data_IF_887346302921
#
_entry.id   IF_887346302921
#
_cell.length_a   1.000
_cell.length_b   1.000
_cell.length_c   1.000
_cell.angle_alpha   90.00
_cell.angle_beta   90.00
_cell.angle_gamma   90.00
#
_symmetry.space_group_name_H-M   'P 1'
#
loop_
_entity.id
_entity.type
_entity.pdbx_description
1 polymer ?
#
# COMPACT_ATOMS: atom_id res chain seq x y z
N UNK A 1 4.79 19.17 -3.64
CA UNK A 1 3.63 19.37 -5.03
C UNK A 1 3.37 17.62 -5.11
N UNK A 2 2.37 17.30 -5.39
CA UNK A 2 2.34 15.62 -5.70
C UNK A 2 1.66 15.82 -7.73
N UNK A 3 2.91 15.01 -7.67
CA UNK A 3 2.98 14.86 -9.65
C UNK A 3 1.82 13.81 -9.54
N UNK A 4 1.07 14.16 -10.31
CA UNK A 4 0.07 13.93 -10.82
C UNK A 4 0.23 12.26 -11.10
N UNK A 5 -0.42 11.44 -10.41
CA UNK A 5 -0.34 9.89 -11.00
C UNK A 5 -1.06 9.72 -11.90
N UNK A 6 -0.44 8.37 -12.87
CA UNK A 6 -0.60 7.95 -14.23
C UNK A 6 -2.54 7.80 -14.70
N UNK A 7 -2.65 8.35 -15.46
CA UNK A 7 -4.34 8.30 -15.81
C UNK A 7 -5.47 8.57 -14.84
N UNK A 8 -4.68 9.68 -14.06
CA UNK A 8 -5.24 10.33 -13.23
C UNK A 8 -5.77 9.13 -11.85
N UNK A 9 -5.26 8.47 -11.73
CA UNK A 9 -5.23 7.31 -10.66
C UNK A 9 -5.11 7.99 -9.38
N UNK A 10 -5.61 7.32 -7.96
CA UNK A 10 -5.90 7.58 -6.73
C UNK A 10 -5.32 7.02 -5.84
N UNK A 11 -4.59 6.85 -4.77
CA UNK A 11 -4.01 6.10 -3.96
C UNK A 11 -5.28 6.23 -2.44
N UNK A 12 -5.64 5.24 -2.26
CA UNK A 12 -6.79 5.81 -1.14
C UNK A 12 -6.86 4.28 -0.27
N UNK A 13 -7.03 4.12 1.14
CA UNK A 13 -7.37 3.28 1.64
C UNK A 13 -8.28 2.26 1.34
N UNK A 14 -8.44 1.19 1.51
CA UNK A 14 -9.14 -0.24 0.80
C UNK A 14 -10.21 -0.23 1.95
N UNK A 15 -11.37 -0.34 1.51
CA UNK A 15 -12.43 -0.84 2.68
C UNK A 15 -12.64 -1.92 3.47
N UNK A 16 -12.91 -2.88 4.25
CA UNK A 16 -12.76 -4.00 4.85
C UNK A 16 -13.51 -4.87 3.51
N UNK A 17 -14.63 -4.33 2.59
CA UNK A 17 -15.21 -5.30 1.81
C UNK A 17 -15.07 -5.38 0.55
N UNK A 18 -13.93 -4.71 0.31
CA UNK A 18 -12.97 -4.70 -1.27
C UNK A 18 -11.80 -5.24 -0.95
N UNK A 19 -11.97 -6.82 -0.06
CA UNK A 19 -10.81 -7.27 -0.02
C UNK A 19 -10.84 -7.92 -1.22
N UNK A 20 -11.70 -8.46 -2.06
CA UNK A 20 -12.14 -8.89 -3.14
C UNK A 20 -11.18 -8.25 -4.42
N UNK A 21 -11.11 -6.78 -4.74
CA UNK A 21 -10.49 -5.99 -5.51
C UNK A 21 -8.75 -5.81 -4.90
N UNK A 22 -8.66 -6.21 -3.88
CA UNK A 22 -7.00 -6.66 -3.30
C UNK A 22 -6.82 -8.13 -4.38
N UNK A 23 -7.32 -9.01 -3.83
CA UNK A 23 -6.91 -10.15 -4.46
C UNK A 23 -7.12 -10.16 -6.17
N UNK A 24 -8.13 -9.51 -6.76
CA UNK A 24 -8.40 -9.85 -8.08
C UNK A 24 -7.18 -8.95 -8.76
N UNK A 25 -6.33 -7.70 -8.20
CA UNK A 25 -5.40 -6.74 -8.24
C UNK A 25 -4.00 -7.87 -8.19
N UNK A 26 -3.36 -8.52 -6.98
CA UNK A 26 -2.92 -9.38 -6.84
C UNK A 26 -2.68 -10.82 -7.96
N UNK A 27 -4.05 -10.95 -8.19
CA UNK A 27 -4.19 -12.10 -9.35
C UNK A 27 -3.59 -11.58 -10.60
N UNK A 28 -3.53 -10.51 -10.75
CA UNK A 28 -3.37 -9.91 -12.59
C UNK A 28 -1.67 -9.39 -12.11
N UNK A 29 -1.18 -9.85 -10.78
CA UNK A 29 0.30 -9.65 -11.53
C UNK A 29 0.84 -10.13 -12.30
N UNK A 30 1.90 -9.95 -12.86
CA UNK A 30 2.78 -10.65 -14.16
C UNK A 30 3.68 -11.45 -12.75
N UNK A 31 4.70 -12.88 -13.22
CA UNK A 31 4.89 -13.87 -12.52
C UNK A 31 6.44 -13.21 -11.61
N UNK A 32 6.90 -11.96 -12.09
CA UNK A 32 8.67 -11.90 -11.30
C UNK A 32 7.71 -10.53 -10.22
N UNK A 33 6.51 -9.64 -10.90
CA UNK A 33 5.95 -9.07 -9.72
C UNK A 33 5.78 -9.86 -8.46
N UNK A 34 4.89 -10.38 -8.94
CA UNK A 34 4.21 -11.97 -7.68
C UNK A 34 5.13 -12.45 -7.05
N UNK A 35 6.21 -12.92 -7.97
CA UNK A 35 7.81 -13.76 -7.25
C UNK A 35 8.07 -12.63 -6.61
N UNK A 36 8.61 -11.29 -6.67
CA UNK A 36 9.07 -10.11 -5.47
C UNK A 36 7.57 -9.90 -4.58
N UNK A 37 7.05 -9.86 -4.42
CA UNK A 37 5.88 -9.96 -3.16
C UNK A 37 5.61 -10.81 -2.68
N UNK A 38 6.05 -12.09 -2.85
CA UNK A 38 5.22 -13.07 -1.84
C UNK A 38 6.79 -13.76 -1.45
N UNK A 39 8.43 -13.66 -2.01
CA UNK A 39 9.44 -14.24 -1.85
C UNK A 39 9.44 -15.52 -2.54
N UNK A 40 8.97 -15.93 -3.63
CA UNK A 40 9.16 -17.20 -4.35
C UNK A 40 7.45 -17.41 -4.81
N UNK A 41 7.37 -18.48 -5.51
CA UNK A 41 6.32 -19.01 -6.01
C UNK A 41 4.99 -19.19 -5.42
N UNK A 42 3.88 -18.20 -5.63
CA UNK A 42 2.53 -18.61 -5.13
C UNK A 42 1.20 -19.20 -5.68
N UNK A 43 0.45 -19.90 -5.24
CA UNK A 43 -0.69 -20.41 -5.87
C UNK A 43 -1.38 -19.51 -6.21
N UNK A 44 -3.04 -19.26 -6.87
CA UNK A 44 -4.23 -18.47 -6.91
C UNK A 44 -4.73 -18.63 -5.55
N UNK A 45 -5.56 -19.58 -4.83
CA UNK A 45 -5.54 -19.91 -3.68
C UNK A 45 -4.86 -19.78 -2.87
N UNK A 46 -3.47 -19.31 -2.60
CA UNK A 46 -2.88 -19.14 -1.26
C UNK A 46 -3.21 -17.14 -1.13
N UNK A 47 -2.91 -16.58 -2.66
CA UNK A 47 -3.23 -15.04 -3.05
C UNK A 47 -4.80 -15.07 -2.46
N UNK A 48 -5.94 -15.79 -2.97
CA UNK A 48 -7.22 -15.42 -2.47
C UNK A 48 -7.15 -15.61 -0.77
N UNK A 49 -6.62 -16.19 -0.01
CA UNK A 49 -6.51 -16.85 1.05
C UNK A 49 -5.35 -15.08 1.65
N UNK A 50 -5.02 -15.20 0.81
CA UNK A 50 -4.00 -14.05 1.83
C UNK A 50 -4.49 -12.35 1.55
N UNK A 51 -5.15 -12.46 0.97
CA UNK A 51 -6.29 -10.80 0.52
C UNK A 51 -7.26 -11.07 1.59
N UNK A 52 -7.76 -12.03 2.18
CA UNK A 52 -8.95 -12.60 2.84
C UNK A 52 -8.50 -11.90 3.93
N UNK A 53 -6.79 -12.09 4.59
CA UNK A 53 -6.34 -11.46 5.84
C UNK A 53 -6.68 -9.57 6.05
N UNK A 54 -7.07 -9.28 4.72
CA UNK A 54 -6.69 -7.63 5.10
C UNK A 54 -7.74 -6.92 5.84
N UNK A 55 -8.81 -7.89 5.90
CA UNK A 55 -9.73 -7.98 6.91
C UNK A 55 -9.74 -7.55 8.46
N UNK A 56 -8.17 -8.35 8.39
CA UNK A 56 -7.78 -8.83 10.09
C UNK A 56 -7.48 -7.33 10.94
N UNK A 57 -7.89 -7.48 12.24
CA UNK A 57 -7.51 -6.41 13.25
C UNK A 57 -5.78 -6.19 12.61
N UNK A 58 -5.04 -4.43 12.80
CA UNK A 58 -4.14 -3.95 12.70
C UNK A 58 -3.64 -3.95 11.42
N UNK A 59 -4.25 -4.79 10.26
CA UNK A 59 -3.64 -4.37 8.98
C UNK A 59 -4.48 -3.07 8.41
N UNK A 60 -3.61 -2.72 6.85
CA UNK A 60 -4.46 -1.29 6.66
C UNK A 60 -3.53 -2.06 5.23
N UNK A 61 -4.84 -1.51 4.11
CA UNK A 61 -4.40 -1.35 3.07
C UNK A 61 -4.69 -0.48 2.08
N UNK A 62 -3.83 0.47 1.15
CA UNK A 62 -3.65 1.20 0.59
C UNK A 62 -3.49 0.72 -0.98
N UNK A 63 -4.41 1.07 -1.56
CA UNK A 63 -4.84 1.49 -3.48
C UNK A 63 -4.68 1.78 -3.93
N UNK A 64 -3.76 1.88 -5.15
CA UNK A 64 -4.08 2.73 -6.20
C UNK A 64 -4.95 1.91 -7.42
N UNK A 65 -5.91 3.35 -7.47
CA UNK A 65 -7.30 3.20 -8.51
C UNK A 65 -6.83 3.80 -9.82
N UNK A 66 -7.06 2.77 -10.86
CA UNK A 66 -7.24 3.84 -11.97
C UNK A 66 -8.70 2.92 -12.42
N UNK A 67 -9.76 3.98 -12.80
CA UNK A 67 -10.76 4.09 -13.43
C UNK A 67 -11.51 2.90 -12.77
N UNK A 68 -11.59 2.59 -11.25
CA UNK A 68 -12.23 2.15 -10.19
C UNK A 68 -11.51 0.24 -10.05
N UNK A 69 -10.07 0.41 -11.05
CA UNK A 69 -9.79 -1.13 -10.94
C UNK A 69 -8.17 -0.61 -10.04
N UNK A 70 -8.06 -1.41 -8.65
CA UNK A 70 -6.84 -1.58 -8.34
C UNK A 70 -5.88 -2.18 -8.70
N UNK A 71 -4.71 -1.24 -9.30
CA UNK A 71 -3.55 -1.50 -10.19
C UNK A 71 -2.19 -1.96 -9.09
N UNK A 72 -2.56 -1.41 -8.12
CA UNK A 72 -1.48 -1.04 -6.69
C UNK A 72 -1.89 -1.13 -5.38
N UNK A 73 -0.61 -1.95 -4.57
CA UNK A 73 -1.32 -1.86 -3.39
C UNK A 73 -0.13 -1.74 -2.33
N UNK A 74 -0.32 -1.04 -1.04
CA UNK A 74 0.56 -1.20 0.12
C UNK A 74 0.05 -1.36 0.74
N UNK A 75 0.29 -2.78 1.77
CA UNK A 75 -0.22 -3.29 3.00
C UNK A 75 0.56 -3.05 4.34
N UNK A 76 0.21 -2.29 5.21
CA UNK A 76 1.05 -2.18 6.19
C UNK A 76 0.27 -3.38 7.74
N UNK A 77 1.12 -3.95 8.00
CA UNK A 77 0.66 -4.85 9.68
C UNK A 77 1.49 -4.13 10.37
N UNK A 78 0.28 -4.26 11.91
CA UNK A 78 1.46 -3.77 13.34
C UNK A 78 1.40 -5.00 13.78
N UNK A 79 2.31 -5.03 14.20
CA UNK A 79 2.36 -5.81 15.38
C UNK A 79 1.27 -5.61 16.78
N UNK A 80 0.87 -6.89 16.76
CA UNK A 80 -0.58 -6.78 18.10
C UNK A 80 -0.03 -6.76 19.28
N UNK A 81 0.94 -7.19 19.38
CA UNK A 81 1.59 -7.19 21.18
C UNK A 81 1.77 -5.84 21.39
N UNK A 82 1.13 -5.63 22.83
CA UNK A 82 0.90 -4.50 23.49
C UNK A 82 2.38 -3.36 23.71
N UNK A 83 3.21 -4.45 23.59
CA UNK A 83 5.37 -4.00 23.70
C UNK A 83 5.56 -3.71 22.42
N UNK A 84 5.19 -4.03 21.39
CA UNK A 84 5.81 -4.05 20.19
C UNK A 84 4.80 -2.78 19.67
N UNK A 85 6.42 -2.18 18.76
CA UNK A 85 6.13 -0.84 18.25
C UNK A 85 6.64 -0.86 16.53
N UNK A 86 6.21 -2.21 16.18
CA UNK A 86 6.70 -2.76 15.09
C UNK A 86 5.65 -2.92 14.08
N UNK A 87 5.98 -2.71 12.99
CA UNK A 87 5.05 -3.28 11.73
C UNK A 87 5.72 -3.51 10.65
N UNK A 88 4.79 -4.00 9.46
CA UNK A 88 5.61 -4.81 8.13
C UNK A 88 4.80 -4.39 7.11
N UNK A 89 5.80 -3.67 6.10
CA UNK A 89 4.84 -3.23 5.19
C UNK A 89 5.45 -3.55 3.38
N UNK A 90 4.11 -4.45 2.80
CA UNK A 90 4.64 -5.02 1.27
C UNK A 90 3.83 -3.82 0.29
N UNK A 91 4.66 -4.04 -0.34
CA UNK A 91 4.26 -3.87 -2.00
C UNK A 91 4.38 -4.42 -3.35
N UNK A 92 3.10 -4.22 -3.62
CA UNK A 92 3.09 -4.97 -5.50
C UNK A 92 1.56 -3.60 -6.07
N UNK A 93 2.51 -3.74 -7.34
CA UNK A 93 2.33 -2.57 -8.44
C UNK A 93 1.90 -3.40 -9.47
N UNK A 94 1.35 -3.32 -10.40
CA UNK A 94 0.95 -4.14 -11.78
C UNK A 94 2.26 -3.54 -12.69
N UNK A 95 2.67 -4.21 -13.87
CA UNK A 95 3.46 -3.76 -14.10
C UNK A 95 3.93 -2.45 -15.01
N UNK A 96 2.53 -2.42 -15.77
CA UNK A 96 2.14 -1.31 -16.20
C UNK A 96 2.17 0.38 -15.75
N UNK A 97 2.06 0.03 -14.61
CA UNK A 97 1.82 1.39 -13.90
C UNK A 97 3.43 1.61 -12.80
N UNK A 98 4.43 0.74 -12.57
CA UNK A 98 5.86 0.86 -12.22
C UNK A 98 6.13 2.00 -12.88
N UNK A 99 7.18 2.47 -12.17
CA UNK A 99 8.09 3.38 -12.63
C UNK A 99 7.66 4.88 -12.94
N UNK A 100 6.09 5.46 -12.66
CA UNK A 100 5.52 6.28 -13.03
C UNK A 100 5.02 7.23 -11.03
N UNK A 101 5.95 6.62 -10.21
CA UNK A 101 5.82 7.58 -8.61
C UNK A 101 4.97 6.86 -7.96
N UNK A 102 3.99 5.86 -8.62
CA UNK A 102 2.95 4.83 -7.80
C UNK A 102 2.94 4.57 -6.61
N UNK A 103 4.44 3.61 -6.74
CA UNK A 103 5.20 3.56 -5.56
C UNK A 103 5.79 4.52 -4.42
N UNK A 104 6.42 5.66 -4.43
CA UNK A 104 6.25 6.72 -4.28
C UNK A 104 5.05 6.98 -3.07
N UNK A 105 3.72 7.08 -3.93
CA UNK A 105 2.49 7.65 -3.39
C UNK A 105 1.91 6.45 -2.03
N UNK A 106 1.80 5.37 -2.63
CA UNK A 106 1.98 4.24 -2.16
C UNK A 106 2.49 4.44 -0.17
N UNK A 107 4.17 4.54 -0.14
CA UNK A 107 5.03 4.58 0.50
C UNK A 107 5.16 5.82 1.37
N UNK A 108 4.38 6.74 1.20
CA UNK A 108 4.16 7.56 1.74
C UNK A 108 2.85 7.59 2.43
N UNK A 109 1.74 7.12 2.19
CA UNK A 109 0.51 6.71 2.78
C UNK A 109 0.54 5.63 3.99
N UNK A 110 1.36 4.58 3.71
CA UNK A 110 2.09 3.88 4.45
C UNK A 110 2.92 4.39 5.52
N UNK A 111 3.90 4.92 5.54
CA UNK A 111 4.82 5.40 6.34
C UNK A 111 3.83 6.76 7.43
N UNK A 112 2.69 7.54 6.41
CA UNK A 112 1.84 8.67 7.78
C UNK A 112 1.09 7.70 8.17
N UNK A 113 0.63 6.27 8.03
CA UNK A 113 -0.31 5.86 8.82
C UNK A 113 0.59 5.18 9.52
N UNK A 114 1.57 4.66 9.26
CA UNK A 114 2.93 4.18 10.46
C UNK A 114 2.98 4.80 11.63
N UNK A 115 3.14 5.75 11.22
CA UNK A 115 3.29 6.95 12.20
C UNK A 115 1.99 7.31 13.80
N UNK A 116 1.14 7.45 12.45
CA UNK A 116 -0.06 7.92 13.18
C UNK A 116 -1.07 6.58 14.36
N UNK A 117 -0.13 5.46 14.01
CA UNK A 117 -0.53 4.33 14.71
C UNK A 117 0.97 3.91 15.43
N UNK A 118 1.54 4.54 15.50
CA UNK A 118 2.57 4.75 17.07
C UNK A 118 3.74 3.76 16.69
N UNK A 119 4.18 3.28 15.25
CA UNK A 119 4.99 2.14 14.82
C UNK A 119 6.37 3.35 14.78
N UNK A 120 7.52 2.57 15.51
CA UNK A 120 8.58 3.17 15.42
C UNK A 120 9.64 2.14 14.13
N UNK A 121 9.12 1.01 14.23
CA UNK A 121 10.37 -0.15 13.37
C UNK A 121 9.04 -0.22 12.44
N UNK A 122 9.08 -0.24 11.23
CA UNK A 122 8.54 -0.90 9.91
C UNK A 122 9.72 -1.15 9.07
N UNK A 123 9.19 -3.04 8.99
CA UNK A 123 10.35 -3.74 8.64
C UNK A 123 9.74 -3.67 7.10
N UNK A 124 10.32 -3.81 6.03
CA UNK A 124 10.15 -4.00 4.31
C UNK A 124 11.26 -5.50 3.90
N UNK A 125 10.77 -6.66 3.56
CA UNK A 125 11.25 -7.49 3.11
C UNK A 125 11.46 -7.07 1.50
N UNK A 126 12.62 -6.99 1.00
CA UNK A 126 12.95 -7.03 -0.92
C UNK A 126 13.82 -8.05 -1.00
N UNK A 127 13.99 -8.95 -2.30
CA UNK A 127 14.63 -9.50 -2.92
C UNK A 127 15.81 -8.85 -3.07
N UNK A 128 16.98 -9.16 -3.40
CA UNK A 128 18.07 -8.46 -3.39
C UNK A 128 18.40 -8.01 -4.94
N UNK A 129 17.59 -8.66 -5.82
CA UNK A 129 17.22 -8.22 -7.23
C UNK A 129 16.40 -7.12 -7.42
N UNK A 130 15.60 -6.72 -6.39
CA UNK A 130 14.60 -5.85 -6.52
C UNK A 130 15.12 -4.21 -6.81
N UNK A 131 15.89 -4.15 -7.72
CA UNK A 131 16.56 -2.70 -7.92
C UNK A 131 15.26 -1.26 -7.91
N UNK A 132 14.05 -1.87 -7.99
CA UNK A 132 12.96 -0.98 -7.93
C UNK A 132 12.71 -0.41 -6.72
N UNK A 133 12.25 -1.39 -5.29
CA UNK A 133 12.52 -1.28 -4.07
C UNK A 133 13.79 -0.59 -3.29
N UNK A 134 14.54 -1.10 -4.23
CA UNK A 134 15.78 -0.23 -3.47
C UNK A 134 15.88 1.42 -4.20
N UNK A 135 15.39 1.54 -4.99
CA UNK A 135 15.35 2.98 -5.37
C UNK A 135 14.74 3.58 -4.93
N UNK A 136 13.06 3.09 -4.48
CA UNK A 136 12.04 3.68 -4.13
C UNK A 136 12.45 3.96 -2.26
N UNK A 137 13.26 2.72 -1.67
CA UNK A 137 13.90 3.02 -0.38
C UNK A 137 14.81 4.24 -0.19
N UNK A 138 15.57 4.62 -1.24
CA UNK A 138 16.63 5.60 -1.28
C UNK A 138 16.18 6.67 -1.36
N UNK A 139 14.47 7.11 -1.95
CA UNK A 139 14.62 7.90 -2.33
C UNK A 139 13.70 8.77 -0.57
N UNK A 140 13.64 7.78 0.32
CA UNK A 140 13.08 7.80 1.32
C UNK A 140 14.20 7.20 2.68
N UNK A 141 15.41 7.74 2.28
CA UNK A 141 16.38 7.19 3.25
C UNK A 141 16.39 8.15 4.36
N UNK A 142 15.92 9.02 4.53
CA UNK A 142 15.40 10.26 5.56
C UNK A 142 14.89 9.28 6.56
N UNK A 143 13.74 8.73 6.23
CA UNK A 143 13.38 8.14 7.01
C UNK A 143 13.08 6.70 6.90
N UNK A 144 14.23 5.61 6.27
CA UNK A 144 14.07 4.23 6.12
C UNK A 144 15.64 3.55 6.40
N UNK A 145 16.19 2.78 7.07
CA UNK A 145 17.50 1.94 7.25
C UNK A 145 17.28 1.08 6.64
N UNK A 146 18.67 0.91 6.53
CA UNK A 146 18.75 -0.38 5.23
C UNK A 146 19.51 -1.64 6.06
N UNK A 147 19.30 -2.27 6.02
CA UNK A 147 19.98 -4.13 6.10
C UNK A 147 20.37 -4.68 4.89
N UNK A 148 21.51 -5.68 4.61
CA UNK A 148 21.55 -6.28 3.76
C UNK A 148 20.60 -7.55 3.11
N UNK A 149 19.52 -7.13 2.63
CA UNK A 149 18.07 -8.40 1.59
C UNK A 149 17.47 -7.57 2.57
N UNK A 150 16.97 -6.87 3.66
CA UNK A 150 15.83 -6.43 3.90
C UNK A 150 15.82 -4.51 4.05
N UNK A 151 15.01 -3.97 3.47
CA UNK A 151 14.54 -2.21 3.84
C UNK A 151 13.88 -2.33 5.31
N UNK A 152 14.84 -1.48 5.84
CA UNK A 152 14.31 -1.34 7.71
C UNK A 152 13.76 0.13 7.54
N UNK A 153 12.49 0.77 7.78
CA UNK A 153 12.06 1.69 7.98
C UNK A 153 11.97 2.28 9.57
N UNK A 154 12.94 3.10 9.97
CA UNK A 154 12.84 3.67 10.73
C UNK A 154 11.52 4.77 10.57
N UNK A 155 10.61 4.77 11.27
CA UNK A 155 9.41 6.01 11.58
C UNK A 155 9.80 6.53 12.08
N UNK A 156 10.24 7.95 11.79
CA UNK A 156 10.64 8.95 13.15
C UNK A 156 9.10 9.47 13.50
N UNK A 157 9.02 9.54 14.52
CA UNK A 157 7.72 10.09 15.38
C UNK A 157 7.77 11.83 15.62
N UNK A 158 7.68 12.54 14.58
CA UNK A 158 6.85 13.31 15.60
C UNK A 158 5.85 13.26 16.11
N UNK A 159 5.36 13.52 17.35
CA UNK A 159 3.96 13.14 18.28
C UNK A 159 3.13 13.10 16.57
N UNK A 160 1.97 12.29 16.87
CA UNK A 160 0.71 12.25 16.00
C UNK A 160 0.27 13.68 15.97
N UNK A 161 0.18 14.81 15.19
CA UNK A 161 -0.37 16.48 15.00
C UNK A 161 -1.79 16.27 15.15
N UNK A 162 -2.88 16.48 15.46
CA UNK A 162 -4.24 16.81 14.91
C UNK A 162 -4.66 17.00 13.64
N UNK A 163 -3.06 17.91 13.36
CA UNK A 163 -2.91 18.08 11.66
C UNK A 163 -3.05 17.02 10.35
N UNK A 164 -2.11 16.00 11.31
CA UNK A 164 -1.94 14.63 10.80
C UNK A 164 -3.01 14.08 10.50
N UNK A 165 -3.61 13.67 11.27
CA UNK A 165 -4.96 13.09 11.55
C UNK A 165 -6.01 13.32 11.02
N UNK A 166 -6.16 15.28 10.77
CA UNK A 166 -7.29 15.51 9.97
C UNK A 166 -6.94 14.86 8.12
N UNK A 167 -5.71 15.03 8.09
CA UNK A 167 -4.44 14.77 6.87
C UNK A 167 -5.06 13.52 6.38
N UNK A 168 -5.24 12.37 7.46
CA UNK A 168 -5.44 10.73 6.92
C UNK A 168 -7.05 11.17 7.27
N UNK A 169 -7.95 11.28 7.89
CA UNK A 169 -9.17 11.64 7.28
C UNK A 169 -9.61 12.19 6.26
N UNK A 170 -9.01 13.10 5.66
CA UNK A 170 -9.66 13.84 4.64
C UNK A 170 -9.70 12.70 3.47
N UNK A 171 -7.92 12.21 2.95
CA UNK A 171 -7.49 11.68 2.43
C UNK A 171 -8.90 10.26 2.31
N UNK A 172 -9.06 9.64 3.49
CA UNK A 172 -9.93 9.00 3.55
C UNK A 172 -11.12 8.80 2.65
N UNK A 173 -11.67 10.16 3.31
CA UNK A 173 -13.15 10.73 2.94
C UNK A 173 -12.68 10.97 1.42
N UNK A 174 -12.02 11.72 0.89
CA UNK A 174 -11.55 12.20 -0.86
C UNK A 174 -12.02 10.51 -1.70
N UNK A 175 -11.03 9.32 -0.28
CA UNK A 175 -11.25 8.14 -1.18
C UNK A 175 -13.13 7.74 -1.44
N UNK A 176 -13.58 8.08 -0.01
CA UNK A 176 -14.99 7.75 -0.49
C UNK A 176 -15.47 8.44 -1.31
N UNK A 177 -15.59 9.92 -1.68
CA UNK A 177 -16.48 10.43 -2.55
C UNK A 177 -15.92 9.66 -4.08
N UNK A 178 -14.69 10.05 -4.08
CA UNK A 178 -13.94 9.40 -5.41
C UNK A 178 -14.98 7.72 -5.36
N UNK A 179 -14.98 6.71 -4.54
CA UNK A 179 -15.46 5.14 -5.07
C UNK A 179 -16.96 5.79 -5.29
N UNK A 180 -17.57 6.35 -4.30
CA UNK A 180 -19.09 6.61 -4.43
C UNK A 180 -19.30 7.23 -5.95
N UNK A 181 -18.78 8.00 -6.50
CA UNK A 181 -18.94 8.90 -8.07
C UNK A 181 -18.72 7.88 -9.08
N UNK A 182 -17.53 6.78 -8.84
CA UNK A 182 -17.15 6.02 -9.66
C UNK A 182 -18.39 5.01 -9.99
N UNK A 183 -18.91 4.34 -8.95
CA UNK A 183 -19.99 3.44 -8.60
C UNK A 183 -20.93 3.59 -9.61
N UNK A 184 -21.49 5.04 -9.25
CA UNK A 184 -22.84 5.85 -9.72
C UNK A 184 -22.42 5.32 -11.34
N UNK A 185 -21.28 6.22 -11.42
CA UNK A 185 -20.90 6.35 -13.53
C UNK A 185 -21.23 5.22 -13.80
N UNK A 186 -20.39 3.96 -13.74
CA UNK A 186 -20.87 2.54 -13.64
C UNK A 186 -21.66 2.39 -13.49
N UNK A 187 -22.78 2.30 -12.24
CA UNK A 187 -24.27 2.21 -13.25
C UNK A 187 -25.24 2.54 -14.05
N UNK A 188 -24.63 3.72 -14.51
CA UNK A 188 -25.53 4.78 -15.71
C UNK A 188 -24.83 4.38 -17.30
N UNK A 189 -23.55 3.61 -16.87
CA UNK A 189 -23.05 2.75 -18.49
C UNK A 189 -23.61 1.21 -18.55
N UNK A 190 -24.44 0.79 -18.02
CA UNK A 190 -25.17 -0.68 -17.75
C UNK A 190 -26.74 -0.62 -18.20
N UNK A 191 -26.81 0.59 -18.44
CA UNK A 191 -28.62 0.83 -18.53
C UNK A 191 -28.52 1.78 -19.64
#
# INVERSE_FOLDING_TARGET
MFDPLPDGGVVRKLWPHEADDYAAHLLRLDKDSRRRRFSGAVSDELIRRHAAKARGLGVVVFGFFVNGVMRGSAELRRDLSPLSRNGEAAFAIERDWQSHGVGSALLQRALLTARNRGIKLLKMYCLADNERMQQLARKFDAELKFDFGSVVGEVDPPRSTWLSLTREALADQHGLMATLLEKQRNLFRQG
#
